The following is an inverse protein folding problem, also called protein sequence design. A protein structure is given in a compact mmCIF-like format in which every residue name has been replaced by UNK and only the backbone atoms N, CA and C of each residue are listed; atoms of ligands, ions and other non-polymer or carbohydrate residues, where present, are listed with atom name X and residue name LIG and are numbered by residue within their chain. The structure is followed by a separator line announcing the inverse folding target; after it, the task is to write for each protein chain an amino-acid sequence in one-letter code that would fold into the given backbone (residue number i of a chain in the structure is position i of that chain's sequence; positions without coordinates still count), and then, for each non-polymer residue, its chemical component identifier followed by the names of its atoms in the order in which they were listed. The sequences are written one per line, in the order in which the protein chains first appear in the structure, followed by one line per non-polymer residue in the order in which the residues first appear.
data_IF_650722297684
#
_entry.id   IF_650722297684
#
_cell.length_a   1.000
_cell.length_b   1.000
_cell.length_c   1.000
_cell.angle_alpha   90.00
_cell.angle_beta   90.00
_cell.angle_gamma   90.00
#
_symmetry.space_group_name_H-M   'P 1'
#
loop_
_entity.id
_entity.type
_entity.pdbx_description
1 polymer ?
#
# COMPACT_ATOMS: atom_id res chain seq x y z
N UNK A 1 16.25 -1.33 3.92
CA UNK A 1 15.64 -2.56 2.94
C UNK A 1 14.81 -2.87 2.81
N UNK A 2 14.26 -3.19 1.29
CA UNK A 2 12.79 -3.47 0.84
C UNK A 2 12.38 -4.88 1.82
N UNK A 3 10.92 -4.90 1.88
CA UNK A 3 10.40 -6.30 2.08
C UNK A 3 9.25 -7.03 1.21
N UNK A 4 9.51 -8.02 0.85
CA UNK A 4 8.69 -8.51 -0.41
C UNK A 4 7.58 -9.40 0.00
N UNK A 5 6.52 -9.09 0.02
CA UNK A 5 5.38 -10.50 0.27
C UNK A 5 5.13 -10.97 -1.28
N UNK A 6 4.67 -12.39 -1.24
CA UNK A 6 3.97 -12.80 -2.05
C UNK A 6 2.22 -13.27 -1.84
N UNK A 7 1.29 -12.60 -2.22
CA UNK A 7 0.19 -13.48 -1.85
C UNK A 7 -0.77 -13.83 -3.34
N UNK A 8 -1.51 -14.92 -3.20
CA UNK A 8 -2.85 -15.27 -4.16
C UNK A 8 -4.35 -14.55 -3.98
N UNK A 9 -4.80 -14.11 -4.68
CA UNK A 9 -6.23 -13.48 -4.51
C UNK A 9 -6.93 -14.22 -5.41
N UNK A 10 -8.35 -14.56 -4.67
CA UNK A 10 -9.65 -15.20 -5.61
C UNK A 10 -9.73 -14.36 -6.30
N UNK A 11 -9.62 -13.06 -6.52
CA UNK A 11 -10.15 -11.79 -7.27
C UNK A 11 -9.23 -11.72 -8.47
N UNK A 12 -9.87 -11.29 -9.71
CA UNK A 12 -9.18 -11.29 -11.09
C UNK A 12 -8.68 -10.11 -10.80
N UNK A 13 -7.48 -9.71 -11.85
CA UNK A 13 -6.20 -8.20 -11.30
C UNK A 13 -7.13 -7.24 -11.82
N UNK A 14 -8.12 -7.01 -12.70
CA UNK A 14 -8.64 -5.54 -12.59
C UNK A 14 -9.36 -5.28 -11.27
N UNK A 15 -10.20 -6.37 -10.60
CA UNK A 15 -10.48 -6.39 -9.21
C UNK A 15 -9.79 -5.62 -8.06
N UNK A 16 -8.38 -6.40 -8.04
CA UNK A 16 -7.33 -6.21 -7.55
C UNK A 16 -6.67 -4.42 -7.49
N UNK A 17 -6.89 -4.50 -8.97
CA UNK A 17 -6.61 -2.94 -9.22
C UNK A 17 -7.42 -1.97 -8.74
N UNK A 18 -8.21 -2.21 -8.70
CA UNK A 18 -9.51 -1.48 -8.41
C UNK A 18 -9.81 -1.15 -6.70
N UNK A 19 -9.32 -2.08 -6.24
CA UNK A 19 -9.05 -2.17 -4.31
C UNK A 19 -8.11 -1.70 -4.07
N UNK A 20 -7.21 -1.53 -4.82
CA UNK A 20 -5.88 -0.99 -4.51
C UNK A 20 -5.66 0.80 -4.62
N UNK A 21 -7.07 0.96 -6.10
CA UNK A 21 -6.49 2.57 -6.44
C UNK A 21 -8.01 3.06 -6.07
N UNK A 22 -9.17 2.67 -4.97
CA UNK A 22 -10.01 2.99 -4.70
C UNK A 22 -9.94 4.17 -3.60
N UNK A 23 -9.76 4.99 -3.58
CA UNK A 23 -9.73 6.27 -2.40
C UNK A 23 -11.05 6.74 -1.74
N UNK A 24 -12.03 6.53 -2.28
CA UNK A 24 -13.22 6.79 -1.93
C UNK A 24 -13.19 6.41 -0.32
N UNK A 25 -14.94 6.86 0.28
CA UNK A 25 -15.43 6.00 1.88
C UNK A 25 -15.14 4.52 2.35
N UNK A 26 -15.48 3.36 1.35
CA UNK A 26 -14.73 2.21 1.97
C UNK A 26 -13.52 1.84 2.23
N UNK A 27 -12.73 2.90 1.14
CA UNK A 27 -11.06 2.44 2.04
C UNK A 27 -10.65 2.62 3.52
N UNK A 28 -11.54 3.68 4.26
CA UNK A 28 -11.16 3.56 5.66
C UNK A 28 -11.92 1.97 6.14
N UNK A 29 -13.10 1.39 5.39
CA UNK A 29 -13.66 -0.08 5.97
C UNK A 29 -12.68 -0.96 5.99
N UNK A 30 -11.99 -1.26 4.59
CA UNK A 30 -11.28 -2.15 3.85
C UNK A 30 -9.56 -2.30 4.38
N UNK A 31 -9.25 -1.00 4.79
CA UNK A 31 -8.06 -1.16 5.22
C UNK A 31 -7.69 -0.60 6.62
N UNK A 32 -7.15 -1.22 7.68
CA UNK A 32 -7.06 -0.91 9.05
C UNK A 32 -6.09 -0.09 9.75
N UNK A 33 -5.35 0.08 8.64
CA UNK A 33 -5.04 0.96 8.71
C UNK A 33 -4.78 2.45 8.76
N UNK A 34 -6.09 2.57 7.88
CA UNK A 34 -6.61 4.08 7.36
C UNK A 34 -8.30 4.39 7.98
N UNK A 35 -8.25 5.82 8.79
CA UNK A 35 -9.18 6.29 9.38
C UNK A 35 -9.84 7.23 8.50
N UNK A 36 -11.16 7.30 8.46
CA UNK A 36 -11.99 8.08 7.39
C UNK A 36 -11.28 9.83 7.96
N UNK A 37 -10.84 10.09 9.14
CA UNK A 37 -10.52 11.20 9.03
C UNK A 37 -9.61 11.36 8.90
N UNK A 38 -8.71 10.25 8.94
CA UNK A 38 -6.93 10.63 7.71
C UNK A 38 -7.13 10.20 6.53
N UNK A 39 -7.73 10.19 5.44
CA UNK A 39 -8.06 9.85 4.19
C UNK A 39 -8.12 11.54 3.91
N UNK A 40 -7.46 11.67 2.79
CA UNK A 40 -7.72 12.99 1.99
C UNK A 40 -7.05 12.54 0.36
N UNK A 41 -7.90 13.16 -0.25
CA UNK A 41 -7.44 12.65 -1.60
C UNK A 41 -7.12 14.12 -2.45
N UNK A 42 -6.10 14.82 -2.23
CA UNK A 42 -5.77 15.83 -2.58
C UNK A 42 -5.95 16.60 -4.15
N UNK A 43 -5.12 15.18 -4.87
CA UNK A 43 -5.53 15.44 -6.93
C UNK A 43 -5.60 14.05 -7.33
N UNK A 44 -6.37 13.86 -8.17
CA UNK A 44 -6.72 12.67 -8.92
C UNK A 44 -6.39 12.63 -10.05
N UNK A 45 -6.39 11.58 -11.22
CA UNK A 45 -6.39 11.51 -12.75
C UNK A 45 -6.65 10.42 -12.93
N UNK A 46 -6.67 9.59 -14.60
CA UNK A 46 -6.99 8.21 -14.78
C UNK A 46 -6.44 7.25 -14.33
N UNK A 47 -5.17 7.17 -13.81
CA UNK A 47 -4.37 6.39 -13.29
C UNK A 47 -3.00 7.20 -12.40
N UNK A 48 -3.49 8.05 -11.73
CA UNK A 48 -2.35 8.88 -10.64
C UNK A 48 -3.47 9.10 -9.70
N UNK A 49 -2.96 9.34 -8.18
CA UNK A 49 -3.66 10.07 -7.16
C UNK A 49 -2.71 10.59 -5.84
N UNK A 50 -2.84 11.46 -5.49
CA UNK A 50 -1.62 12.34 -4.69
C UNK A 50 -3.14 12.32 -3.27
N UNK A 51 -2.56 10.99 -2.17
CA UNK A 51 -3.16 10.72 -1.22
C UNK A 51 -2.46 10.81 -0.12
N UNK A 52 -3.54 11.62 1.07
CA UNK A 52 -2.33 11.24 2.27
C UNK A 52 -3.65 10.35 3.07
N UNK A 53 -3.27 8.86 3.44
CA UNK A 53 -3.84 8.28 4.37
C UNK A 53 -2.98 7.94 5.27
N UNK A 54 -3.99 7.21 6.50
CA UNK A 54 -3.07 6.78 7.83
C UNK A 54 -4.26 6.34 8.75
N UNK A 55 -3.42 7.10 10.10
CA UNK A 55 -4.16 7.30 11.26
C UNK A 55 -3.49 8.47 12.44
N UNK A 56 -3.66 8.37 13.31
CA UNK A 56 -3.42 9.65 14.50
C UNK A 56 -1.87 9.09 14.49
N UNK A 57 -1.56 7.92 14.58
CA UNK A 57 -0.10 7.70 14.34
C UNK A 57 0.87 7.39 13.92
N UNK A 58 0.69 6.97 12.64
CA UNK A 58 1.37 7.33 11.72
C UNK A 58 0.59 7.34 10.21
N UNK A 59 0.96 8.31 9.41
CA UNK A 59 0.34 8.88 8.46
C UNK A 59 1.74 9.23 7.38
N UNK A 60 0.89 9.07 5.92
CA UNK A 60 1.86 9.33 4.44
C UNK A 60 0.87 9.98 3.55
N UNK A 61 1.49 10.52 3.03
CA UNK A 61 0.93 11.35 1.91
C UNK A 61 2.29 10.50 0.69
N UNK A 62 1.15 10.29 -0.12
CA UNK A 62 1.59 9.17 -1.43
C UNK A 62 1.25 9.71 -2.64
N UNK A 63 2.09 9.46 -3.79
CA UNK A 63 1.48 9.57 -5.10
C UNK A 63 1.63 8.19 -5.74
N UNK A 64 0.19 8.02 -5.52
CA UNK A 64 0.03 6.27 -6.67
C UNK A 64 -0.17 6.79 -7.81
N UNK A 65 0.64 5.67 -8.96
CA UNK A 65 0.67 5.49 -10.12
C UNK A 65 0.15 4.31 -10.59
N UNK A 66 -0.42 3.69 -11.39
CA UNK A 66 -0.51 2.43 -11.98
C UNK A 66 -0.52 2.43 -13.18
N UNK A 67 -1.01 0.87 -14.13
CA UNK A 67 -0.36 0.83 -15.53
C UNK A 67 -1.26 -0.42 -15.32
N UNK A 68 -2.90 -0.32 -15.68
CA UNK A 68 -3.50 -1.82 -15.98
C UNK A 68 -3.35 -2.83 -16.92
N UNK A 69 -2.31 -2.42 -17.93
CA UNK A 69 -1.66 -3.36 -19.12
C UNK A 69 -1.09 -3.79 -18.57
N UNK A 70 -0.12 -3.48 -17.44
CA UNK A 70 1.37 -4.36 -17.45
C UNK A 70 0.85 -4.90 -15.63
N UNK A 71 -0.29 -4.55 -15.25
CA UNK A 71 -0.39 -4.60 -13.75
C UNK A 71 0.44 -4.00 -12.91
N UNK A 72 0.58 -3.32 -13.09
CA UNK A 72 1.59 -2.58 -11.53
C UNK A 72 1.08 -1.26 -11.23
N UNK A 73 1.34 -1.33 -10.02
CA UNK A 73 0.55 -0.08 -9.05
C UNK A 73 1.72 0.19 -7.77
N UNK A 74 2.11 1.47 -7.63
CA UNK A 74 3.34 2.23 -7.08
C UNK A 74 2.67 3.42 -6.36
N UNK A 75 3.23 3.29 -5.41
CA UNK A 75 2.95 4.13 -4.68
C UNK A 75 4.35 5.26 -3.54
N UNK A 76 4.53 6.26 -4.11
CA UNK A 76 5.85 6.81 -3.82
C UNK A 76 5.40 7.62 -2.51
N UNK A 77 6.25 7.78 -1.17
CA UNK A 77 6.06 8.65 0.10
C UNK A 77 6.54 9.87 -0.21
N UNK A 78 5.71 10.54 -0.22
CA UNK A 78 6.28 12.32 -0.58
C UNK A 78 6.60 13.24 0.45
N UNK A 79 5.68 13.06 1.63
CA UNK A 79 5.55 13.27 3.27
C UNK A 79 4.66 12.16 4.16
N UNK A 80 5.41 12.30 5.57
CA UNK A 80 5.38 11.50 6.64
C UNK A 80 5.35 12.04 7.83
N UNK A 81 4.69 11.57 9.25
CA UNK A 81 5.54 11.75 10.52
C UNK A 81 5.87 10.97 11.13
N UNK A 82 6.79 9.44 10.27
CA UNK A 82 7.66 8.60 10.41
C UNK A 82 8.51 7.92 9.19
N UNK A 83 8.35 8.29 7.65
CA UNK A 83 8.83 7.72 6.91
C UNK A 83 9.17 8.76 6.31
N UNK A 84 10.88 8.56 5.42
CA UNK A 84 11.56 9.83 4.87
C UNK A 84 11.60 9.57 3.64
N UNK A 85 12.22 9.81 2.65
CA UNK A 85 12.46 9.71 1.13
C UNK A 85 13.18 8.29 1.30
N UNK A 86 12.36 8.04 -0.23
CA UNK A 86 12.69 6.70 -0.95
C UNK A 86 12.17 5.59 -0.33
N UNK A 87 10.88 6.07 0.84
CA UNK A 87 9.82 4.78 1.57
C UNK A 87 8.56 5.11 0.02
N UNK A 88 7.98 3.51 0.01
CA UNK A 88 6.90 3.26 -0.50
C UNK A 88 6.59 2.01 -1.17
N UNK A 89 5.80 1.67 -2.18
CA UNK A 89 5.09 0.85 -1.98
C UNK A 89 5.10 0.13 -3.53
N UNK A 90 5.06 -1.18 -3.95
CA UNK A 90 4.88 -1.22 -5.30
C UNK A 90 4.39 -2.87 -5.37
N UNK A 91 3.39 -2.99 -6.14
CA UNK A 91 2.58 -4.28 -6.26
C UNK A 91 2.97 -4.83 -7.87
N UNK A 92 2.72 -5.87 -7.75
CA UNK A 92 2.83 -6.52 -9.31
C UNK A 92 1.64 -7.52 -9.65
N UNK A 93 1.19 -7.63 -10.39
CA UNK A 93 -0.62 -8.07 -10.60
C UNK A 93 -0.42 -9.07 -11.62
N UNK A 94 -0.38 -10.22 -11.78
CA UNK A 94 -0.08 -11.31 -12.74
C UNK A 94 -1.50 -12.28 -12.27
N UNK A 95 -2.18 -12.45 -13.88
CA UNK A 95 -3.21 -13.35 -13.73
C UNK A 95 -2.31 -14.86 -13.14
N UNK A 96 -3.22 -15.69 -12.56
CA UNK A 96 -3.00 -16.94 -11.77
C UNK A 96 -4.47 -17.53 -11.27
N UNK A 97 -5.28 -18.75 -12.59
CA UNK A 97 -5.88 -19.46 -12.45
C UNK A 97 -6.93 -18.25 -13.43
N UNK A 98 -8.27 -18.13 -12.05
CA UNK A 98 -9.23 -17.13 -12.09
C UNK A 98 -8.97 -16.23 -11.05
N UNK A 99 -8.02 -15.94 -10.45
CA UNK A 99 -7.44 -14.84 -9.65
C UNK A 99 -6.19 -14.13 -9.82
N UNK A 100 -5.42 -14.05 -8.97
CA UNK A 100 -4.61 -12.82 -9.20
C UNK A 100 -2.61 -13.69 -7.68
N UNK A 101 -1.98 -13.38 -8.49
CA UNK A 101 -0.55 -13.65 -8.07
C UNK A 101 -0.21 -12.18 -7.61
N UNK A 102 0.03 -11.59 -6.62
CA UNK A 102 0.61 -10.12 -5.72
C UNK A 102 1.68 -10.14 -5.85
N UNK A 103 2.69 -9.13 -6.26
CA UNK A 103 4.13 -9.56 -5.46
C UNK A 103 4.11 -7.78 -4.79
N UNK A 104 4.42 -7.86 -3.63
CA UNK A 104 4.33 -6.65 -2.78
C UNK A 104 5.78 -6.36 -2.39
N UNK A 105 6.33 -5.32 -2.91
CA UNK A 105 7.55 -4.54 -2.32
C UNK A 105 7.54 -3.34 -1.66
N UNK A 106 7.83 -3.64 -0.06
CA UNK A 106 7.30 -2.01 0.36
C UNK A 106 9.01 -1.59 0.88
N UNK A 107 9.31 -0.51 1.00
CA UNK A 107 10.89 0.30 1.08
C UNK A 107 10.48 1.08 2.59
N UNK A 108 11.21 1.04 3.39
CA UNK A 108 10.68 1.71 4.41
C UNK A 108 11.85 2.43 4.59
N UNK A 109 12.22 4.00 5.08
CA UNK A 109 13.64 4.51 5.58
C UNK A 109 13.06 5.29 6.50
N UNK A 110 13.12 5.04 7.68
CA UNK A 110 12.51 5.55 8.72
C UNK A 110 12.96 7.05 8.80
N UNK A 111 12.28 8.13 9.69
CA UNK A 111 12.69 9.53 9.63
C UNK A 111 12.98 10.01 11.75
N UNK A 112 13.17 10.51 11.83
CA UNK A 112 13.47 11.20 13.50
C UNK A 112 13.70 9.75 14.02
N UNK A 113 13.68 10.31 15.20
CA UNK A 113 13.77 8.86 16.71
C UNK A 113 12.99 7.91 16.38
N UNK A 114 12.22 8.00 16.41
CA UNK A 114 11.18 7.17 16.56
C UNK A 114 10.53 6.39 15.10
N UNK A 115 10.73 7.25 14.11
CA UNK A 115 10.70 6.02 12.64
C UNK A 115 11.97 5.34 12.23
N UNK A 116 13.13 5.95 12.84
CA UNK A 116 14.23 4.75 12.82
C UNK A 116 13.99 3.88 13.09
N UNK A 117 13.43 3.69 14.99
CA UNK A 117 13.40 2.37 15.59
C UNK A 117 12.10 1.79 15.04
N UNK A 118 11.08 2.13 14.18
CA UNK A 118 10.04 1.17 14.06
C UNK A 118 10.85 1.15 12.40
N UNK A 119 11.53 1.64 11.46
CA UNK A 119 12.00 1.23 10.39
C UNK A 119 13.24 -0.14 10.65
N UNK A 120 13.85 0.18 11.84
CA UNK A 120 15.16 -1.11 12.12
C UNK A 120 14.11 -2.37 12.54
N UNK A 121 13.10 -2.40 13.19
CA UNK A 121 12.05 -3.38 13.51
C UNK A 121 11.21 -3.71 11.92
N UNK A 122 11.16 -3.36 11.34
CA UNK A 122 10.14 -3.52 10.35
C UNK A 122 10.91 -4.66 9.30
N UNK A 123 11.62 -5.03 8.88
CA UNK A 123 12.73 -6.08 8.27
C UNK A 123 12.12 -7.30 8.80
N UNK A 124 12.26 -7.72 10.26
CA UNK A 124 11.58 -8.11 11.21
C UNK A 124 10.18 -8.77 11.31
N UNK A 125 9.63 -8.00 11.07
CA UNK A 125 8.04 -8.26 11.37
C UNK A 125 7.21 -8.02 10.21
N UNK A 126 8.00 -7.23 8.97
CA UNK A 126 7.24 -6.38 8.26
C UNK A 126 6.54 -7.67 6.94
N UNK A 127 6.74 -8.52 6.98
CA UNK A 127 6.21 -9.86 5.87
C UNK A 127 5.04 -10.56 6.84
N UNK A 128 5.05 -10.62 8.02
CA UNK A 128 4.10 -10.93 8.79
C UNK A 128 2.73 -10.19 8.74
N UNK A 129 2.72 -8.72 9.26
CA UNK A 129 2.70 -7.53 9.13
C UNK A 129 1.80 -7.17 8.19
N UNK A 130 2.51 -7.45 6.67
CA UNK A 130 2.07 -7.17 5.63
C UNK A 130 1.43 -7.64 5.25
N UNK A 131 1.68 -9.54 5.36
CA UNK A 131 0.12 -10.54 4.67
C UNK A 131 -0.81 -10.47 5.60
N UNK A 132 -1.00 -9.96 6.73
CA UNK A 132 -1.95 -9.60 7.69
C UNK A 132 -2.73 -8.78 7.20
N UNK A 133 -2.00 -7.41 7.09
CA UNK A 133 -3.15 -6.52 6.46
C UNK A 133 -3.28 -6.03 5.33
N UNK A 134 -2.64 -7.31 4.02
CA UNK A 134 -3.15 -7.10 2.85
C UNK A 134 -4.32 -8.46 2.36
N UNK A 135 -4.25 -9.41 3.31
CA UNK A 135 -4.97 -10.65 3.40
C UNK A 135 -6.47 -10.58 3.13
N UNK A 136 -7.04 -9.35 3.95
CA UNK A 136 -8.12 -9.01 4.14
C UNK A 136 -8.67 -8.32 2.84
N UNK A 137 -8.64 -7.10 2.36
CA UNK A 137 -8.82 -6.31 1.85
C UNK A 137 -8.75 -6.96 0.00
N UNK A 138 -7.85 -7.65 -0.02
CA UNK A 138 -7.30 -8.59 -1.32
C UNK A 138 -7.91 -9.55 -1.60
N UNK A 139 -8.28 -10.32 -0.48
CA UNK A 139 -9.02 -11.37 -0.93
C UNK A 139 -7.96 -12.14 -1.25
N UNK A 140 -6.93 -12.30 -0.31
CA UNK A 140 -5.55 -13.00 -0.32
C UNK A 140 -5.35 -14.12 1.10
N UNK A 141 -4.08 -14.95 0.13
CA UNK A 141 -3.25 -15.46 1.33
C UNK A 141 -2.00 -15.17 1.06
#
# INVERSE_FOLDING_TARGET
MPVRVELTSTLPPPEVLRILTDFGPSRADAWRGVDEDHLTVHEQGPNWADVTEGNKTTWERERYSWDAASGTVTATTTDSNVWGPGSGWEYRLTPSGTGTRIEVTVTRHGKGVKGRLIGALFPLIGKSYLTKSLSGPLKAK
#
